data_IF_229121582079
#
_entry.id   IF_229121582079
#
_cell.length_a   1.000
_cell.length_b   1.000
_cell.length_c   1.000
_cell.angle_alpha   90.00
_cell.angle_beta   90.00
_cell.angle_gamma   90.00
#
_symmetry.space_group_name_H-M   'P 1'
#
loop_
_entity.id
_entity.type
_entity.pdbx_description
1 polymer ?
#
# COMPACT_ATOMS: atom_id res chain seq x y z
N UNK A 1 40.86 -24.65 -15.27
CA UNK A 1 40.48 -24.70 -16.58
C UNK A 1 39.16 -24.64 -16.52
N UNK A 2 37.87 -23.62 -16.51
CA UNK A 2 36.68 -23.44 -16.28
C UNK A 2 35.58 -23.81 -17.59
N UNK A 3 34.90 -24.70 -17.27
CA UNK A 3 34.03 -25.10 -18.45
C UNK A 3 32.63 -24.33 -18.49
N UNK A 4 33.15 -23.67 -19.73
CA UNK A 4 31.68 -22.66 -20.03
C UNK A 4 30.40 -23.58 -20.51
N UNK A 5 29.47 -22.92 -19.92
CA UNK A 5 27.76 -23.55 -20.36
C UNK A 5 27.39 -22.33 -21.04
N UNK A 6 27.14 -23.18 -22.78
CA UNK A 6 26.49 -22.46 -23.44
C UNK A 6 24.61 -22.62 -23.25
N UNK A 7 24.02 -21.48 -23.40
CA UNK A 7 22.72 -21.51 -23.75
C UNK A 7 21.78 -21.49 -24.49
N UNK A 8 20.87 -22.48 -24.90
CA UNK A 8 19.85 -21.67 -26.23
C UNK A 8 18.74 -22.40 -26.05
N UNK A 9 18.12 -21.27 -25.96
CA UNK A 9 16.22 -21.06 -25.80
C UNK A 9 15.48 -21.67 -24.55
N UNK A 10 14.47 -21.13 -24.22
CA UNK A 10 13.84 -20.53 -23.13
C UNK A 10 12.12 -22.14 -22.67
N UNK A 11 12.54 -22.99 -24.00
CA UNK A 11 11.07 -23.96 -23.79
C UNK A 11 11.21 -25.59 -23.53
N UNK A 12 12.23 -25.70 -22.76
CA UNK A 12 11.91 -27.33 -22.62
C UNK A 12 13.35 -27.83 -21.75
N UNK A 13 12.83 -27.63 -19.88
CA UNK A 13 13.85 -28.11 -19.26
C UNK A 13 13.62 -29.55 -18.84
N UNK A 14 15.06 -30.54 -19.65
CA UNK A 14 15.15 -31.96 -19.48
C UNK A 14 16.62 -31.35 -19.41
N UNK A 15 16.85 -32.16 -17.65
CA UNK A 15 18.33 -32.20 -17.85
C UNK A 15 18.66 -33.75 -17.56
N UNK A 16 19.22 -34.77 -18.14
CA UNK A 16 19.71 -35.80 -17.88
C UNK A 16 20.87 -36.25 -17.46
N UNK A 17 21.33 -36.57 -16.49
CA UNK A 17 22.48 -37.60 -16.16
C UNK A 17 22.51 -38.28 -15.42
N UNK A 18 23.20 -39.70 -15.22
CA UNK A 18 23.39 -41.15 -15.65
C UNK A 18 25.15 -41.93 -14.83
N UNK A 19 24.78 -42.32 -13.98
CA UNK A 19 25.49 -43.31 -13.34
C UNK A 19 24.80 -44.22 -11.75
N UNK A 20 24.76 -45.21 -11.86
CA UNK A 20 24.65 -46.23 -10.54
C UNK A 20 25.56 -46.66 -10.20
N UNK A 21 25.80 -47.29 -8.81
CA UNK A 21 23.98 -47.78 -8.05
C UNK A 21 25.11 -48.00 -6.21
N UNK A 22 24.04 -47.86 -5.42
CA UNK A 22 23.80 -48.07 -4.18
C UNK A 22 24.19 -46.91 -3.14
N UNK A 23 23.75 -46.38 -2.38
CA UNK A 23 23.85 -45.92 -0.97
C UNK A 23 22.59 -45.24 -0.47
N UNK A 24 21.52 -45.62 0.65
CA UNK A 24 20.33 -45.25 0.88
C UNK A 24 20.73 -44.16 1.72
N UNK A 25 19.66 -42.99 1.27
CA UNK A 25 19.75 -41.56 2.46
C UNK A 25 18.40 -41.71 2.68
N UNK A 26 17.34 -42.23 3.76
CA UNK A 26 16.37 -42.55 3.87
C UNK A 26 16.46 -41.29 4.78
N UNK A 27 14.90 -40.78 4.45
CA UNK A 27 13.87 -39.83 5.49
C UNK A 27 14.18 -39.57 6.75
N UNK A 28 14.34 -38.11 6.68
CA UNK A 28 14.07 -36.84 7.01
C UNK A 28 14.12 -35.68 7.34
N UNK A 29 14.29 -35.25 5.40
CA UNK A 29 13.99 -33.35 5.29
C UNK A 29 12.37 -33.68 4.66
N UNK A 30 11.78 -34.38 4.74
CA UNK A 30 10.16 -33.48 4.63
C UNK A 30 9.06 -33.56 5.60
N UNK A 31 9.44 -33.41 7.13
CA UNK A 31 8.59 -33.40 8.32
C UNK A 31 8.93 -32.30 9.14
N UNK A 32 9.75 -30.87 8.02
CA UNK A 32 9.41 -29.79 8.36
C UNK A 32 8.69 -28.61 7.50
N UNK A 33 8.09 -28.99 6.57
CA UNK A 33 7.01 -27.98 5.50
C UNK A 33 5.82 -28.63 5.06
N UNK A 34 5.31 -29.12 6.09
CA UNK A 34 3.32 -29.89 4.68
C UNK A 34 2.64 -29.05 3.85
N UNK A 35 3.27 -27.76 3.93
CA UNK A 35 2.57 -26.83 2.85
C UNK A 35 3.09 -26.10 1.30
N UNK A 36 4.43 -27.04 1.28
CA UNK A 36 4.92 -26.45 -0.47
C UNK A 36 3.94 -26.92 -1.38
N UNK A 37 3.33 -26.44 -2.31
CA UNK A 37 3.08 -27.27 -3.80
C UNK A 37 3.68 -27.75 -4.62
N UNK A 38 5.29 -27.99 -4.22
CA UNK A 38 6.24 -27.78 -5.35
C UNK A 38 7.58 -28.81 -4.91
N UNK A 39 7.24 -29.62 -3.38
CA UNK A 39 8.25 -30.53 -2.90
C UNK A 39 8.03 -31.44 -4.29
N UNK A 40 7.21 -31.38 -5.42
CA UNK A 40 7.20 -33.17 -6.05
C UNK A 40 7.87 -32.74 -7.30
N UNK A 41 8.62 -31.80 -7.14
CA UNK A 41 9.85 -31.60 -8.18
C UNK A 41 10.92 -31.78 -7.59
N UNK A 42 11.55 -31.80 -5.92
CA UNK A 42 12.54 -32.35 -5.19
C UNK A 42 12.66 -33.40 -5.29
N UNK A 43 11.47 -34.46 -5.21
CA UNK A 43 11.53 -35.83 -5.35
C UNK A 43 11.78 -36.38 -6.66
N UNK A 44 11.98 -35.70 -7.72
CA UNK A 44 13.05 -36.24 -8.74
C UNK A 44 13.93 -35.80 -9.23
N UNK A 45 15.16 -35.55 -8.15
CA UNK A 45 16.46 -35.24 -8.49
C UNK A 45 17.49 -36.17 -8.18
N UNK A 46 18.14 -36.79 -8.74
CA UNK A 46 18.96 -38.02 -9.10
C UNK A 46 20.54 -37.35 -9.11
N UNK A 47 21.17 -37.33 -8.23
CA UNK A 47 22.42 -36.64 -8.41
C UNK A 47 23.27 -38.12 -8.19
N UNK A 48 24.52 -38.06 -9.30
CA UNK A 48 25.37 -39.01 -9.30
C UNK A 48 26.84 -38.72 -9.17
N UNK A 49 27.90 -39.14 -8.32
CA UNK A 49 29.33 -38.66 -8.34
C UNK A 49 29.71 -40.23 -7.53
N UNK A 50 31.16 -40.07 -7.73
CA UNK A 50 32.04 -41.61 -7.23
C UNK A 50 32.40 -41.43 -5.58
N UNK A 51 32.09 -39.83 -5.34
CA UNK A 51 32.81 -38.99 -4.09
C UNK A 51 31.90 -38.26 -3.03
N UNK A 52 31.23 -39.33 -2.29
CA UNK A 52 30.22 -38.87 -1.34
C UNK A 52 30.03 -37.47 -1.01
N UNK A 53 31.22 -36.52 -0.87
CA UNK A 53 31.22 -35.21 0.12
C UNK A 53 31.00 -34.38 -1.29
N UNK A 54 31.10 -35.23 -2.73
CA UNK A 54 31.21 -33.89 -3.99
C UNK A 54 29.71 -33.61 -3.95
N UNK A 55 28.70 -35.36 -3.82
CA UNK A 55 27.20 -35.28 -4.51
C UNK A 55 26.62 -34.18 -3.16
N UNK A 56 26.84 -34.41 -1.66
CA UNK A 56 26.91 -33.67 -0.83
C UNK A 56 26.41 -32.43 -1.09
N UNK A 57 27.61 -31.51 -1.88
CA UNK A 57 27.88 -30.31 -2.03
C UNK A 57 26.82 -29.96 -3.47
N UNK A 58 26.89 -30.89 -3.91
CA UNK A 58 26.05 -30.32 -5.33
C UNK A 58 24.28 -30.57 -4.81
N UNK A 59 24.04 -31.21 -4.15
CA UNK A 59 22.60 -31.21 -3.80
C UNK A 59 22.67 -29.61 -2.56
N UNK A 60 23.56 -29.52 -1.81
CA UNK A 60 23.36 -28.26 -1.49
C UNK A 60 23.71 -27.38 -1.98
N UNK A 61 24.66 -27.15 -3.04
CA UNK A 61 24.50 -25.55 -3.87
C UNK A 61 23.32 -25.68 -4.81
N UNK A 62 22.70 -27.00 -5.12
CA UNK A 62 20.99 -26.81 -6.24
C UNK A 62 20.03 -26.22 -4.96
N UNK A 63 20.12 -26.82 -3.41
CA UNK A 63 19.34 -26.37 -2.81
C UNK A 63 19.28 -24.89 -2.39
N UNK A 64 20.67 -24.33 -2.02
CA UNK A 64 20.96 -23.07 -2.11
C UNK A 64 20.48 -21.72 -3.42
N UNK A 65 20.58 -22.70 -4.26
CA UNK A 65 20.35 -22.05 -5.70
C UNK A 65 19.41 -21.91 -5.95
N UNK A 66 17.71 -23.17 -5.77
CA UNK A 66 16.81 -22.93 -5.79
C UNK A 66 16.07 -21.71 -4.43
N UNK A 67 16.61 -21.82 -3.19
CA UNK A 67 15.89 -21.17 -2.47
C UNK A 67 16.80 -19.74 -2.41
N UNK A 68 18.00 -19.18 -3.39
CA UNK A 68 18.44 -17.88 -3.41
C UNK A 68 17.44 -17.44 -5.28
N UNK A 69 16.91 -18.75 -5.99
CA UNK A 69 16.50 -18.60 -6.60
C UNK A 69 14.55 -18.42 -6.77
N UNK A 70 14.19 -18.84 -5.59
CA UNK A 70 13.16 -18.20 -4.69
C UNK A 70 13.66 -16.80 -4.54
N UNK A 71 12.80 -15.59 -5.15
CA UNK A 71 12.69 -14.55 -4.69
C UNK A 71 11.52 -14.98 -3.30
N UNK A 72 12.01 -14.68 -2.02
CA UNK A 72 11.45 -14.73 -0.83
C UNK A 72 9.73 -14.34 -1.29
N UNK A 73 8.95 -15.31 -1.84
CA UNK A 73 7.66 -14.15 -2.28
C UNK A 73 6.74 -13.65 -1.12
N UNK A 74 7.21 -12.20 -1.31
CA UNK A 74 6.63 -11.18 0.17
C UNK A 74 4.99 -11.21 -0.20
N UNK A 75 4.59 -11.89 1.34
CA UNK A 75 3.01 -11.80 1.39
C UNK A 75 2.68 -10.70 2.06
N UNK A 76 1.92 -10.39 1.83
CA UNK A 76 1.14 -9.21 1.96
C UNK A 76 -0.04 -9.39 3.39
N UNK A 77 0.02 -9.21 4.14
CA UNK A 77 -1.02 -9.06 5.27
C UNK A 77 -1.59 -7.70 5.67
N UNK A 78 -2.80 -8.16 6.14
CA UNK A 78 -3.30 -6.81 6.89
C UNK A 78 -3.51 -6.57 8.21
N UNK A 79 -2.48 -5.89 8.85
CA UNK A 79 -2.53 -5.77 10.12
C UNK A 79 -3.69 -5.60 11.44
N UNK A 80 -3.69 -5.91 12.43
CA UNK A 80 -4.90 -5.53 13.43
C UNK A 80 -4.16 -4.42 13.96
N UNK A 81 -5.38 -3.28 14.00
CA UNK A 81 -5.25 -2.30 14.46
C UNK A 81 -5.89 -2.22 16.08
N UNK A 82 -4.43 -2.15 16.88
CA UNK A 82 -5.38 -1.74 18.46
C UNK A 82 -5.58 -1.10 18.78
N UNK A 83 -6.70 -0.57 19.26
CA UNK A 83 -7.23 0.96 20.14
C UNK A 83 -6.54 1.20 21.30
N UNK A 84 -5.79 1.83 21.67
CA UNK A 84 -5.59 2.21 22.73
C UNK A 84 -6.14 3.00 23.67
N UNK A 85 -6.57 2.08 24.60
CA UNK A 85 -7.73 2.90 25.72
C UNK A 85 -7.11 3.63 27.38
N UNK A 86 -5.47 3.92 26.63
CA UNK A 86 -4.70 4.90 27.67
C UNK A 86 -4.39 5.95 27.17
N UNK A 87 -3.20 7.51 27.43
CA UNK A 87 -3.16 8.65 26.83
C UNK A 87 -2.43 8.34 26.07
N UNK A 88 -2.41 7.46 25.01
CA UNK A 88 -1.87 7.36 23.57
C UNK A 88 -2.49 7.06 22.42
N UNK A 89 -4.24 7.78 22.92
CA UNK A 89 -4.94 7.99 22.00
C UNK A 89 -5.39 7.95 20.36
N UNK A 90 -3.89 8.77 19.99
CA UNK A 90 -3.58 9.62 18.98
C UNK A 90 -2.58 8.92 17.97
N UNK A 91 -2.29 7.24 18.23
CA UNK A 91 -1.39 6.32 17.17
C UNK A 91 -2.36 4.91 17.18
N UNK A 92 -2.37 4.86 15.93
CA UNK A 92 -1.85 3.40 15.91
C UNK A 92 -0.91 2.68 16.09
N UNK A 93 -1.23 1.39 16.60
CA UNK A 93 -0.54 0.26 16.90
C UNK A 93 -1.03 -0.54 16.27
N UNK A 94 -0.04 -1.32 15.22
CA UNK A 94 -0.37 -2.40 14.45
C UNK A 94 0.28 -3.82 14.62
N UNK A 95 -0.16 -4.33 14.58
CA UNK A 95 -0.15 -6.12 15.20
C UNK A 95 -0.09 -7.22 14.10
N UNK A 96 0.93 -7.98 14.09
CA UNK A 96 0.22 -8.92 13.17
C UNK A 96 1.12 -10.31 13.78
N UNK A 97 0.28 -11.47 13.37
CA UNK A 97 1.06 -12.73 14.20
C UNK A 97 1.70 -13.81 12.39
N UNK A 98 3.05 -13.59 12.29
CA UNK A 98 3.78 -14.30 11.20
C UNK A 98 3.15 -15.90 11.60
N UNK A 99 2.79 -16.52 10.59
CA UNK A 99 2.96 -17.76 11.07
C UNK A 99 3.69 -18.43 10.65
N UNK A 100 4.72 -18.48 10.16
CA UNK A 100 6.44 -18.84 10.16
C UNK A 100 7.02 -18.41 9.32
N UNK A 101 8.35 -18.85 9.03
CA UNK A 101 9.19 -18.22 8.35
C UNK A 101 9.29 -17.88 6.77
N UNK A 102 9.38 -16.30 6.54
CA UNK A 102 9.61 -15.38 5.62
C UNK A 102 9.33 -14.55 5.13
N UNK A 103 9.11 -13.55 4.29
CA UNK A 103 8.73 -12.17 4.25
C UNK A 103 7.22 -11.47 4.02
N UNK A 104 6.81 -10.91 5.24
CA UNK A 104 5.56 -10.07 5.35
C UNK A 104 6.03 -8.49 5.28
N UNK A 105 4.52 -8.07 4.03
CA UNK A 105 4.76 -6.79 3.36
C UNK A 105 3.19 -6.42 4.33
N UNK A 106 3.20 -5.31 4.86
CA UNK A 106 1.97 -4.81 5.60
C UNK A 106 1.45 -4.02 4.34
N UNK A 107 -0.27 -4.28 4.24
CA UNK A 107 -0.91 -3.33 3.14
C UNK A 107 -0.71 -1.93 3.33
N UNK A 108 -1.17 -1.49 4.50
CA UNK A 108 -1.02 0.01 5.16
C UNK A 108 0.15 0.97 5.01
N UNK A 109 1.24 0.27 5.56
CA UNK A 109 2.52 0.81 5.61
C UNK A 109 3.79 1.04 4.67
N UNK A 110 3.40 -0.37 3.83
CA UNK A 110 4.54 -1.19 3.00
C UNK A 110 6.03 -1.72 3.79
N UNK A 111 5.75 -1.32 4.99
CA UNK A 111 6.96 -2.11 5.95
C UNK A 111 6.44 -3.87 5.96
N UNK A 112 8.45 -4.13 5.35
CA UNK A 112 8.47 -5.70 5.07
C UNK A 112 9.31 -6.27 6.33
N UNK A 113 9.06 -7.17 6.91
CA UNK A 113 9.53 -7.94 8.10
C UNK A 113 9.82 -9.54 7.44
N UNK A 114 10.88 -9.63 7.48
CA UNK A 114 11.71 -10.98 7.06
C UNK A 114 11.41 -11.88 8.23
N UNK A 115 10.80 -12.88 8.79
CA UNK A 115 10.79 -13.30 9.85
C UNK A 115 11.79 -15.21 9.54
N UNK A 116 12.63 -15.34 10.84
CA UNK A 116 13.19 -16.39 10.80
C UNK A 116 11.91 -17.86 11.12
N UNK A 117 11.04 -17.33 11.44
CA UNK A 117 9.85 -18.53 12.27
C UNK A 117 8.76 -17.75 12.27
N UNK A 118 7.65 -18.44 12.90
CA UNK A 118 6.38 -18.17 13.70
C UNK A 118 6.82 -17.28 14.73
N UNK A 119 6.00 -15.95 14.67
CA UNK A 119 6.73 -15.07 15.43
C UNK A 119 4.91 -14.21 15.62
N UNK A 120 5.64 -12.83 16.46
CA UNK A 120 4.59 -12.18 16.69
C UNK A 120 4.83 -10.46 16.48
N UNK A 121 5.14 -9.87 15.45
CA UNK A 121 5.46 -7.98 15.37
C UNK A 121 4.69 -7.43 15.55
N UNK A 122 4.66 -6.21 16.70
CA UNK A 122 3.80 -5.09 16.85
C UNK A 122 5.08 -4.08 16.42
N UNK A 123 4.42 -2.64 16.06
CA UNK A 123 4.61 -1.39 15.63
C UNK A 123 3.78 -0.27 15.41
N UNK A 124 4.48 0.88 15.45
CA UNK A 124 3.58 2.31 15.25
C UNK A 124 4.50 3.13 14.88
N UNK A 125 4.25 4.33 14.38
CA UNK A 125 4.45 5.53 13.72
C UNK A 125 4.74 6.30 15.39
N UNK A 126 6.24 6.54 15.48
CA UNK A 126 6.68 8.12 16.66
C UNK A 126 6.86 9.14 15.61
N UNK A 127 6.86 10.23 16.69
CA UNK A 127 7.30 11.47 16.39
C UNK A 127 8.52 11.87 16.32
N UNK A 128 8.89 12.37 15.12
CA UNK A 128 10.03 13.30 14.90
C UNK A 128 10.58 14.37 15.76
N UNK A 129 9.43 14.80 16.93
CA UNK A 129 9.26 15.95 17.55
C UNK A 129 10.17 15.49 18.93
N UNK A 130 9.61 14.09 19.36
CA UNK A 130 10.80 13.36 20.33
C UNK A 130 12.11 13.03 20.10
N UNK A 131 12.91 12.75 18.72
CA UNK A 131 13.71 11.77 18.02
C UNK A 131 14.56 13.14 17.13
N UNK A 132 14.64 14.38 17.68
CA UNK A 132 15.34 15.60 16.98
C UNK A 132 16.94 14.67 16.63
N UNK A 133 17.14 14.48 14.99
CA UNK A 133 18.57 14.25 14.79
C UNK A 133 19.94 15.05 15.16
N UNK A 134 19.71 15.22 16.29
CA UNK A 134 20.75 15.89 17.07
C UNK A 134 22.06 15.38 17.22
N UNK A 135 22.91 16.10 16.39
CA UNK A 135 23.92 16.01 16.33
C UNK A 135 24.47 15.45 14.90
N UNK A 136 23.72 15.17 14.13
CA UNK A 136 23.52 15.29 12.71
C UNK A 136 23.08 16.20 11.57
N UNK A 137 23.70 17.08 11.84
CA UNK A 137 23.48 18.09 11.62
C UNK A 137 23.13 18.61 9.27
N UNK A 138 23.37 17.45 9.21
CA UNK A 138 23.19 17.48 7.56
C UNK A 138 22.35 16.31 7.12
N UNK A 139 21.36 16.19 8.24
CA UNK A 139 20.49 14.41 8.10
C UNK A 139 19.50 15.13 7.85
N UNK A 140 18.00 15.09 7.56
CA UNK A 140 16.83 14.87 7.44
C UNK A 140 16.44 13.63 7.53
N UNK A 141 15.09 13.38 7.74
CA UNK A 141 13.78 12.42 7.56
C UNK A 141 14.03 11.78 6.28
N UNK A 142 13.91 11.29 5.88
CA UNK A 142 13.24 10.52 4.46
C UNK A 142 12.52 9.53 4.38
N UNK A 143 10.84 9.47 5.85
CA UNK A 143 10.80 8.65 5.83
C UNK A 143 9.91 8.80 7.33
N UNK A 144 8.66 7.86 7.57
CA UNK A 144 8.47 7.91 8.89
C UNK A 144 9.37 6.79 10.00
N UNK A 145 9.41 7.46 11.24
CA UNK A 145 9.77 6.56 12.57
C UNK A 145 9.06 5.69 12.93
N UNK A 146 9.57 4.71 13.08
CA UNK A 146 8.61 3.09 12.81
C UNK A 146 9.58 2.73 14.32
N UNK A 147 8.44 2.32 15.33
CA UNK A 147 8.21 2.22 16.97
C UNK A 147 8.69 0.62 16.72
N UNK A 148 9.43 -0.61 16.50
CA UNK A 148 9.26 -1.74 15.93
C UNK A 148 9.58 -2.42 17.24
N UNK A 149 8.93 -3.67 17.39
CA UNK A 149 8.95 -5.10 18.61
C UNK A 149 8.58 -5.96 17.87
N UNK A 150 9.13 -7.22 18.30
CA UNK A 150 9.11 -8.53 17.99
C UNK A 150 8.62 -9.06 19.49
N UNK A 151 7.56 -9.32 19.72
CA UNK A 151 6.94 -10.47 20.83
C UNK A 151 7.25 -11.81 21.23
N UNK A 152 6.77 -12.03 19.76
CA UNK A 152 7.45 -13.45 19.90
C UNK A 152 8.23 -13.93 18.79
N UNK A 153 9.17 -15.09 18.54
CA UNK A 153 10.39 -15.17 17.32
C UNK A 153 11.57 -13.84 16.95
N UNK A 154 11.85 -13.93 15.61
CA UNK A 154 13.05 -12.96 15.47
C UNK A 154 12.62 -12.23 14.16
N UNK A 155 13.04 -11.33 14.11
CA UNK A 155 13.08 -10.41 12.94
C UNK A 155 14.72 -10.27 12.22
N UNK A 156 15.04 -10.66 11.25
CA UNK A 156 16.44 -11.00 10.60
C UNK A 156 16.91 -9.23 9.62
N UNK A 157 15.84 -9.24 8.70
CA UNK A 157 16.02 -8.20 8.09
C UNK A 157 14.26 -7.19 7.91
N UNK A 158 14.71 -5.89 8.23
CA UNK A 158 13.76 -4.70 7.59
C UNK A 158 14.11 -4.64 6.71
N UNK A 159 12.59 -4.20 5.87
CA UNK A 159 12.67 -3.77 4.92
C UNK A 159 11.89 -2.12 4.70
N UNK A 160 12.56 -0.81 4.94
CA UNK A 160 12.06 0.33 5.49
C UNK A 160 11.20 0.52 3.98
N UNK A 161 10.63 1.61 3.31
CA UNK A 161 9.83 1.88 2.42
C UNK A 161 10.30 3.42 2.60
N UNK A 162 10.80 3.82 1.16
CA UNK A 162 10.89 5.12 0.64
C UNK A 162 10.26 5.61 -0.15
N UNK A 163 10.63 6.73 -0.73
CA UNK A 163 9.69 7.37 -1.80
C UNK A 163 10.55 8.16 -2.67
N UNK A 164 12.19 8.21 -2.36
CA UNK A 164 13.24 8.65 -3.32
C UNK A 164 12.67 8.20 -4.81
N UNK A 165 13.00 9.11 -6.24
CA UNK A 165 12.94 8.61 -6.83
C UNK A 165 14.30 8.14 -7.71
N UNK A 166 14.74 6.68 -8.00
CA UNK A 166 16.24 6.56 -8.62
C UNK A 166 16.25 6.71 -9.84
N UNK A 167 17.67 8.13 -9.89
CA UNK A 167 17.81 8.13 -11.78
C UNK A 167 19.16 7.46 -11.87
N UNK A 168 19.71 7.25 -12.91
CA UNK A 168 20.88 7.34 -13.19
C UNK A 168 21.76 8.30 -13.37
N UNK A 169 22.73 8.73 -12.46
CA UNK A 169 23.43 9.68 -12.23
C UNK A 169 22.78 10.47 -10.73
N UNK A 170 21.54 10.62 -10.35
CA UNK A 170 21.27 11.65 -9.08
C UNK A 170 21.19 10.06 -7.67
N UNK A 171 22.31 9.46 -7.44
CA UNK A 171 22.21 8.46 -6.04
C UNK A 171 21.88 9.28 -4.89
N UNK A 172 20.65 9.41 -4.47
CA UNK A 172 20.36 9.89 -3.45
C UNK A 172 20.67 8.85 -2.33
N UNK A 173 21.61 9.00 -1.54
CA UNK A 173 21.92 8.33 -0.36
C UNK A 173 21.17 8.17 0.91
N UNK A 174 20.21 6.65 0.85
CA UNK A 174 19.68 6.94 2.24
C UNK A 174 20.64 5.88 2.87
N UNK A 175 20.21 6.09 4.12
CA UNK A 175 21.03 5.44 5.52
C UNK A 175 19.61 4.82 6.33
N UNK A 176 19.99 4.35 7.75
CA UNK A 176 18.71 4.46 8.20
C UNK A 176 19.65 4.41 9.72
N UNK A 177 18.72 5.33 10.57
CA UNK A 177 19.05 5.51 12.28
C UNK A 177 18.20 4.72 12.62
N UNK A 178 18.41 3.82 13.81
CA UNK A 178 18.06 2.99 14.42
C UNK A 178 18.68 3.95 16.49
N UNK A 179 17.60 4.17 17.08
CA UNK A 179 17.41 5.05 17.96
C UNK A 179 17.35 3.80 19.15
N UNK A 180 18.92 3.33 19.39
CA UNK A 180 18.77 2.19 20.77
C UNK A 180 19.38 2.84 21.48
N UNK A 181 18.05 3.23 22.90
CA UNK A 181 18.23 4.13 24.07
C UNK A 181 18.32 5.29 23.47
N UNK A 182 19.37 6.43 24.54
CA UNK A 182 19.65 7.47 23.90
C UNK A 182 21.23 7.59 23.16
N UNK A 183 20.93 6.55 21.68
CA UNK A 183 22.50 6.31 20.99
C UNK A 183 21.46 6.57 19.69
N UNK A 184 22.04 7.17 18.96
CA UNK A 184 21.66 6.89 17.33
C UNK A 184 22.71 6.35 16.41
N UNK A 185 22.64 5.19 16.32
CA UNK A 185 23.17 4.17 15.25
C UNK A 185 22.96 4.45 13.66
N UNK A 186 24.18 4.37 13.14
CA UNK A 186 23.81 4.78 11.39
C UNK A 186 23.70 3.51 10.78
N UNK A 187 23.05 3.01 10.00
CA UNK A 187 23.15 1.69 9.36
C UNK A 187 23.19 1.95 8.13
N UNK A 188 24.22 1.45 7.10
CA UNK A 188 24.01 1.26 5.82
C UNK A 188 22.97 0.22 5.24
N UNK A 189 22.48 0.56 4.30
CA UNK A 189 21.53 -0.34 3.15
C UNK A 189 22.69 -1.55 3.06
N UNK A 190 21.94 -2.50 3.19
CA UNK A 190 22.62 -4.24 2.77
C UNK A 190 21.97 -4.23 1.01
N UNK A 191 20.78 -3.79 0.53
CA UNK A 191 20.37 -3.34 -0.67
C UNK A 191 19.16 -2.34 -0.79
N UNK A 192 19.47 -1.24 -1.35
CA UNK A 192 18.30 -0.41 -2.03
C UNK A 192 17.83 -0.99 -3.28
N UNK A 193 16.36 -0.65 -3.73
CA UNK A 193 15.67 -1.21 -3.67
C UNK A 193 14.83 -0.14 -4.63
N UNK A 194 14.17 0.35 -5.35
CA UNK A 194 13.20 1.30 -5.82
C UNK A 194 12.23 2.22 -5.22
N UNK A 195 11.64 1.08 -3.98
CA UNK A 195 10.79 1.23 -2.93
C UNK A 195 11.16 0.99 -1.41
N UNK A 196 12.11 0.32 -1.32
CA UNK A 196 12.60 -0.34 0.64
C UNK A 196 14.36 -0.23 0.04
N UNK A 197 14.66 0.52 1.73
CA UNK A 197 15.79 0.18 1.71
C UNK A 197 16.00 -1.57 2.71
N UNK A 198 16.62 -1.96 2.39
CA UNK A 198 16.79 -3.44 3.24
C UNK A 198 18.27 -2.90 4.33
N UNK A 199 18.10 -3.49 5.33
CA UNK A 199 19.14 -3.30 6.30
C UNK A 199 18.52 -4.96 7.46
N UNK A 200 20.13 -5.52 8.21
CA UNK A 200 19.59 -6.50 8.69
C UNK A 200 19.46 -5.90 9.98
N UNK A 201 18.89 -7.07 11.21
CA UNK A 201 18.77 -6.01 12.41
C UNK A 201 18.92 -6.76 13.94
N UNK A 202 20.01 -6.49 14.69
CA UNK A 202 20.34 -7.58 16.11
C UNK A 202 19.55 -7.19 17.20
N UNK A 203 18.88 -5.70 17.22
CA UNK A 203 17.96 -5.24 17.98
C UNK A 203 16.64 -4.74 17.18
N UNK A 204 15.51 -4.33 18.02
CA UNK A 204 14.24 -3.85 17.75
C UNK A 204 14.00 -2.78 18.76
N UNK A 205 13.68 -1.84 17.98
CA UNK A 205 13.78 -0.30 18.63
C UNK A 205 12.99 0.46 17.41
N UNK A 206 13.26 2.32 17.48
CA UNK A 206 12.87 3.14 16.72
C UNK A 206 13.87 2.87 15.46
N UNK A 207 13.04 2.78 13.87
CA UNK A 207 14.14 3.06 12.89
C UNK A 207 12.99 3.95 12.10
N UNK A 208 14.34 4.76 11.09
CA UNK A 208 13.96 5.54 10.24
C UNK A 208 14.76 6.04 8.98
N UNK A 209 14.30 6.13 7.92
CA UNK A 209 15.44 6.33 6.68
C UNK A 209 15.80 7.91 7.08
N UNK A 210 17.06 8.57 6.86
CA UNK A 210 17.72 9.75 6.31
C UNK A 210 18.12 9.89 5.24
N UNK A 211 18.60 10.76 4.86
CA UNK A 211 19.21 11.24 4.03
C UNK A 211 19.61 12.83 4.04
N UNK A 212 21.00 12.72 3.52
CA UNK A 212 21.68 14.43 3.23
C UNK A 212 20.36 15.67 2.82
N UNK A 213 20.30 16.50 3.69
CA UNK A 213 19.55 18.01 3.54
C UNK A 213 19.95 18.76 2.10
N UNK A 214 21.19 17.99 1.70
CA UNK A 214 21.85 18.89 0.10
C UNK A 214 20.93 17.84 -1.04
N UNK A 215 20.25 16.83 -0.48
CA UNK A 215 19.24 16.03 -2.06
C UNK A 215 17.96 16.27 -1.94
N UNK A 216 17.69 17.34 -2.79
CA UNK A 216 16.16 18.14 -3.21
C UNK A 216 15.37 16.97 -4.75
N UNK A 217 15.80 16.06 -4.57
CA UNK A 217 15.25 15.13 -5.96
C UNK A 217 14.04 15.04 -5.75
N UNK A 218 13.27 14.97 -7.11
CA UNK A 218 11.72 14.51 -6.98
C UNK A 218 11.82 13.26 -6.36
N UNK A 219 10.73 13.07 -5.77
CA UNK A 219 10.26 11.93 -4.76
C UNK A 219 8.66 11.75 -5.64
N UNK A 220 8.44 10.10 -5.27
CA UNK A 220 6.81 9.85 -5.41
C UNK A 220 6.21 10.52 -3.94
N UNK A 221 5.11 11.08 -4.39
CA UNK A 221 4.27 11.69 -3.98
C UNK A 221 2.83 11.26 -4.12
N UNK A 222 2.22 11.68 -2.45
CA UNK A 222 0.56 11.52 -3.00
C UNK A 222 0.07 12.93 -3.01
N UNK A 223 -0.78 13.34 -3.18
CA UNK A 223 -2.09 13.67 -3.31
C UNK A 223 -3.78 13.13 -2.36
N UNK A 224 -3.63 13.87 -1.26
CA UNK A 224 -5.07 13.14 -0.61
C UNK A 224 -6.00 14.29 -0.36
N UNK A 225 -7.19 13.63 -0.48
CA UNK A 225 -8.32 14.36 -0.72
C UNK A 225 -9.28 14.16 0.94
N UNK A 226 -9.64 15.16 1.66
CA UNK A 226 -10.20 14.95 2.80
C UNK A 226 -11.53 15.76 2.94
N UNK A 227 -12.96 15.63 2.56
CA UNK A 227 -13.69 16.56 2.96
C UNK A 227 -15.00 16.49 4.39
N UNK A 228 -15.25 17.82 4.39
CA UNK A 228 -16.29 18.21 5.19
C UNK A 228 -17.40 18.88 5.27
N UNK A 229 -18.71 18.32 5.50
CA UNK A 229 -20.17 18.83 5.17
C UNK A 229 -20.24 19.70 6.37
N UNK A 230 -20.93 21.14 5.25
CA UNK A 230 -21.39 22.22 6.71
C UNK A 230 -22.22 22.30 6.85
N UNK A 231 -23.24 21.67 8.14
CA UNK A 231 -24.36 21.55 8.25
C UNK A 231 -25.22 23.35 8.40
N UNK A 232 -26.15 22.87 7.67
CA UNK A 232 -27.07 24.41 7.96
C UNK A 232 -27.31 24.99 6.68
N UNK A 233 -26.65 24.90 5.61
CA UNK A 233 -26.63 25.82 4.65
C UNK A 233 -26.24 24.45 3.09
N UNK A 234 -27.12 24.50 1.92
CA UNK A 234 -27.55 23.37 1.32
C UNK A 234 -26.28 23.33 0.30
N UNK A 235 -25.41 22.16 0.30
CA UNK A 235 -24.56 22.06 -0.73
C UNK A 235 -23.24 22.44 -0.63
N UNK A 236 -22.56 23.18 1.03
CA UNK A 236 -21.58 23.87 0.95
C UNK A 236 -20.44 22.31 1.47
N UNK A 237 -19.39 21.82 0.93
CA UNK A 237 -18.65 21.30 1.45
C UNK A 237 -17.17 21.98 1.79
N UNK A 238 -16.12 21.70 2.27
CA UNK A 238 -15.04 21.84 3.07
C UNK A 238 -14.18 20.61 2.63
N UNK A 239 -13.35 21.02 1.49
CA UNK A 239 -12.20 20.26 0.87
C UNK A 239 -10.41 21.04 1.40
N UNK A 240 -10.18 19.41 2.22
CA UNK A 240 -8.92 19.92 2.63
C UNK A 240 -7.66 18.81 1.79
N UNK A 241 -6.55 19.69 1.08
CA UNK A 241 -6.13 18.58 0.25
C UNK A 241 -4.35 18.61 0.87
N UNK A 242 -3.89 17.49 0.77
CA UNK A 242 -2.64 17.10 1.68
C UNK A 242 -1.72 16.73 0.28
N UNK A 243 -0.74 17.35 0.48
CA UNK A 243 0.74 16.86 -0.26
C UNK A 243 1.18 16.14 0.69
N UNK A 244 2.04 15.44 0.69
CA UNK A 244 2.71 14.35 1.48
C UNK A 244 3.56 12.87 0.51
N UNK A 245 4.49 12.73 1.48
CA UNK A 245 5.50 12.00 0.69
C UNK A 245 4.97 10.35 0.16
N UNK A 246 4.78 9.56 -0.24
CA UNK A 246 3.97 8.30 -0.80
C UNK A 246 4.47 7.25 0.17
N UNK A 247 5.48 7.57 1.20
CA UNK A 247 5.62 6.59 2.08
C UNK A 247 5.08 6.91 3.67
N UNK A 248 4.25 7.85 3.68
CA UNK A 248 3.24 8.12 4.72
C UNK A 248 2.08 7.22 4.16
N UNK A 249 1.80 6.74 5.20
CA UNK A 249 0.45 5.43 5.19
C UNK A 249 -0.78 6.44 5.78
N UNK A 250 -2.06 6.58 4.37
CA UNK A 250 -2.67 7.29 4.48
C UNK A 250 -3.83 7.15 5.61
N UNK A 251 -3.67 5.95 6.51
CA UNK A 251 -4.49 5.32 7.82
C UNK A 251 -3.78 6.03 8.70
N UNK A 252 -2.97 6.95 8.93
CA UNK A 252 -2.12 7.56 9.81
C UNK A 252 -2.87 8.63 9.46
N UNK A 253 -3.02 9.69 8.19
CA UNK A 253 -3.83 10.66 8.31
C UNK A 253 -5.11 10.93 8.13
N UNK A 254 -5.87 9.70 7.85
CA UNK A 254 -7.17 9.43 8.11
C UNK A 254 -7.76 9.68 9.60
N UNK A 255 -6.85 8.73 10.30
CA UNK A 255 -7.17 8.76 12.02
C UNK A 255 -7.11 10.06 12.84
N UNK A 256 -6.28 10.88 12.33
CA UNK A 256 -6.19 12.33 12.13
C UNK A 256 -7.36 13.41 11.90
N UNK A 257 -7.97 12.99 11.02
CA UNK A 257 -9.12 13.64 10.74
C UNK A 257 -10.44 13.12 10.62
N UNK A 258 -10.56 13.09 12.10
CA UNK A 258 -11.98 12.29 12.82
C UNK A 258 -13.19 12.76 12.03
N UNK A 259 -13.22 13.57 11.83
CA UNK A 259 -14.65 14.62 11.04
C UNK A 259 -14.43 14.78 9.88
N UNK A 260 -13.43 14.52 9.06
CA UNK A 260 -13.47 14.48 7.37
C UNK A 260 -13.58 12.63 6.75
N UNK A 261 -14.43 13.22 5.98
CA UNK A 261 -14.17 11.69 4.74
C UNK A 261 -12.90 11.75 3.79
N UNK A 262 -12.38 10.61 3.90
CA UNK A 262 -11.36 10.45 3.02
C UNK A 262 -11.80 9.89 1.87
N UNK A 263 -12.01 10.78 0.33
CA UNK A 263 -12.10 10.64 -0.99
C UNK A 263 -10.75 10.26 -1.96
N UNK A 264 -11.12 8.70 -1.61
CA UNK A 264 -10.29 7.58 -2.76
C UNK A 264 -10.81 7.79 -4.01
N UNK A 265 -9.60 8.62 -4.78
CA UNK A 265 -8.95 8.91 -6.16
C UNK A 265 -7.55 8.24 -6.44
N UNK A 266 -7.17 8.66 -7.75
CA UNK A 266 -5.70 8.71 -8.07
C UNK A 266 -5.25 9.53 -7.15
N UNK A 267 -4.18 8.94 -6.43
CA UNK A 267 -3.68 10.06 -5.73
C UNK A 267 -2.21 10.27 -5.85
N UNK A 268 -1.37 9.22 -6.76
CA UNK A 268 0.13 9.33 -7.08
C UNK A 268 0.81 10.52 -7.19
N UNK A 269 1.49 11.07 -7.34
CA UNK A 269 2.49 12.00 -8.15
C UNK A 269 3.89 11.92 -7.95
N UNK A 270 4.72 13.11 -8.55
CA UNK A 270 6.19 13.13 -8.60
C UNK A 270 6.06 14.69 -8.01
N UNK A 271 6.66 15.14 -7.01
CA UNK A 271 7.26 16.47 -6.31
C UNK A 271 8.20 16.76 -5.86
N UNK A 272 8.44 17.90 -5.81
CA UNK A 272 10.38 18.42 -5.63
C UNK A 272 9.71 18.82 -3.84
N UNK A 273 10.73 18.42 -3.07
CA UNK A 273 10.53 18.71 -1.76
C UNK A 273 11.52 20.14 -1.68
N UNK A 274 10.73 21.71 -1.18
CA UNK A 274 10.83 22.86 -1.24
C UNK A 274 10.52 23.67 -2.25
N UNK A 275 9.79 22.76 -3.26
CA UNK A 275 9.30 23.64 -4.72
C UNK A 275 7.74 24.14 -4.07
N UNK A 276 7.30 25.57 -4.69
CA UNK A 276 6.10 25.68 -4.88
C UNK A 276 5.02 25.02 -5.48
N UNK A 277 4.08 24.70 -5.37
CA UNK A 277 2.90 24.22 -5.84
C UNK A 277 1.75 25.10 -5.54
N UNK A 278 0.68 24.89 -6.77
CA UNK A 278 -0.71 25.50 -7.24
C UNK A 278 -1.76 24.58 -7.29
N UNK A 279 -3.07 24.69 -6.57
CA UNK A 279 -4.20 24.15 -7.36
C UNK A 279 -5.02 24.50 -8.58
N UNK A 280 -4.96 23.57 -9.02
CA UNK A 280 -5.86 24.15 -10.10
C UNK A 280 -7.39 23.30 -9.49
N UNK A 281 -8.43 24.72 -9.59
CA UNK A 281 -9.36 24.04 -9.23
C UNK A 281 -10.23 25.39 -9.82
N UNK A 282 -11.20 24.95 -10.48
CA UNK A 282 -12.52 25.80 -11.99
C UNK A 282 -14.03 24.90 -10.88
N UNK A 283 -14.74 25.82 -10.36
CA UNK A 283 -14.48 27.36 -10.41
C UNK A 283 -14.03 27.98 -9.08
N UNK A 284 -13.18 27.33 -8.07
CA UNK A 284 -12.97 27.84 -6.91
C UNK A 284 -11.75 28.47 -6.45
N UNK A 285 -11.86 29.47 -5.49
CA UNK A 285 -10.41 30.69 -4.93
C UNK A 285 -10.13 29.36 -4.22
N UNK A 286 -8.57 28.91 -4.39
CA UNK A 286 -8.01 28.27 -3.06
C UNK A 286 -7.39 29.01 -2.08
N UNK A 287 -7.17 28.50 -0.98
CA UNK A 287 -6.10 28.87 0.13
C UNK A 287 -5.45 28.16 0.72
N UNK A 288 -3.64 28.20 0.27
CA UNK A 288 -3.63 29.20 0.04
C UNK A 288 -3.37 29.32 -1.46
N UNK A 289 -3.05 30.77 -2.20
CA UNK A 289 -2.63 30.37 -3.64
C UNK A 289 -1.60 29.90 -4.15
N UNK A 290 -0.59 29.44 -3.39
CA UNK A 290 0.91 28.68 -3.66
C UNK A 290 1.27 28.15 -2.22
N UNK A 291 1.88 27.15 -2.39
CA UNK A 291 2.34 26.36 -0.82
C UNK A 291 3.76 25.66 -1.07
N UNK A 292 4.54 25.71 -0.62
CA UNK A 292 5.61 25.23 -0.41
C UNK A 292 5.50 23.66 0.04
N UNK A 293 5.86 22.58 -0.71
CA UNK A 293 6.06 21.16 0.09
C UNK A 293 7.33 20.76 0.37
N UNK A 294 6.91 20.42 1.43
CA UNK A 294 7.66 20.05 2.79
C UNK A 294 7.33 18.55 2.84
N UNK A 295 8.63 17.39 2.88
CA UNK A 295 8.37 16.28 3.50
C UNK A 295 7.91 16.19 5.29
N UNK A 296 6.26 16.07 5.49
CA UNK A 296 5.59 16.07 6.64
C UNK A 296 5.57 14.25 6.50
N UNK A 297 6.40 13.54 7.70
CA UNK A 297 5.91 12.50 8.13
C UNK A 297 4.96 12.71 10.05
N UNK A 298 4.77 13.68 9.87
CA UNK A 298 4.33 13.68 10.77
C UNK A 298 4.72 14.28 12.43
N UNK A 299 3.64 14.25 13.70
CA UNK A 299 2.44 13.49 13.66
C UNK A 299 1.09 14.34 13.29
N UNK A 300 1.62 15.36 12.95
CA UNK A 300 0.35 16.20 12.80
C UNK A 300 0.02 16.61 11.20
N UNK A 301 -0.38 16.24 10.46
CA UNK A 301 -0.34 16.19 8.94
C UNK A 301 -1.33 17.21 8.79
N UNK A 302 -0.84 18.24 8.45
CA UNK A 302 -1.65 19.79 7.80
C UNK A 302 -2.17 19.79 6.74
N UNK A 303 -3.59 20.32 6.17
CA UNK A 303 -3.88 20.44 4.80
C UNK A 303 -3.05 21.43 4.54
N UNK A 304 -2.19 21.07 2.60
CA UNK A 304 -1.34 22.12 2.24
C UNK A 304 -2.72 23.26 2.13
N UNK A 305 -3.64 22.78 1.18
CA UNK A 305 -4.46 23.86 1.00
C UNK A 305 -6.11 22.91 1.61
N UNK A 306 -6.72 24.34 1.44
CA UNK A 306 -8.22 24.32 2.28
C UNK A 306 -9.02 25.31 1.08
N UNK A 307 -10.45 24.95 1.08
CA UNK A 307 -11.72 25.29 0.06
C UNK A 307 -12.59 25.23 0.80
N UNK A 308 -13.48 26.13 0.71
CA UNK A 308 -15.30 25.52 0.87
C UNK A 308 -15.38 25.84 -0.86
N UNK A 309 -16.12 24.75 -0.86
CA UNK A 309 -16.92 24.50 -2.39
C UNK A 309 -18.90 24.54 -2.54
N UNK A 310 -19.44 25.10 -3.03
CA UNK A 310 -20.47 25.35 -3.61
C UNK A 310 -21.12 24.70 -4.86
N UNK A 311 -20.01 24.20 -5.80
CA UNK A 311 -20.24 24.12 -6.53
C UNK A 311 -21.08 22.21 -6.49
N UNK A 312 -21.75 21.70 -7.87
CA UNK A 312 -21.88 20.14 -7.69
C UNK A 312 -21.30 19.46 -7.78
N UNK A 313 -19.78 19.63 -8.70
CA UNK A 313 -18.87 19.29 -9.38
C UNK A 313 -17.70 19.97 -9.50
N UNK A 314 -16.62 19.62 -9.07
CA UNK A 314 -15.14 20.25 -9.31
C UNK A 314 -14.41 19.67 -9.83
N UNK A 315 -13.23 20.09 -10.76
CA UNK A 315 -12.22 19.72 -11.40
C UNK A 315 -11.06 20.11 -10.20
N UNK A 316 -10.35 19.15 -9.39
CA UNK A 316 -8.85 19.38 -8.47
C UNK A 316 -7.82 19.21 -9.27
N UNK A 317 -6.64 19.69 -9.41
CA UNK A 317 -5.21 19.44 -9.86
C UNK A 317 -4.47 19.80 -9.46
N UNK A 318 -3.06 19.70 -9.27
CA UNK A 318 -1.91 20.27 -8.61
C UNK A 318 -1.47 20.88 -10.22
N UNK A 319 -0.58 22.05 -10.13
CA UNK A 319 0.33 22.78 -10.96
C UNK A 319 1.39 22.73 -10.36
N UNK A 320 2.66 23.02 -10.73
CA UNK A 320 4.24 23.61 -10.38
C UNK A 320 4.50 24.66 -11.14
N UNK A 321 5.46 25.25 -10.30
CA UNK A 321 6.09 26.64 -10.46
C UNK A 321 5.84 27.02 -11.64
N UNK A 322 5.79 26.85 -13.10
CA UNK A 322 6.14 26.34 -14.42
C UNK A 322 4.44 26.56 -14.96
N UNK A 323 3.77 26.26 -14.15
CA UNK A 323 2.27 26.50 -14.62
C UNK A 323 1.66 24.83 -15.20
N UNK A 324 3.28 23.90 -15.00
CA UNK A 324 2.90 22.48 -15.76
C UNK A 324 1.97 21.61 -15.05
N UNK A 325 1.22 20.72 -15.17
CA UNK A 325 0.27 20.02 -14.37
C UNK A 325 1.15 18.60 -14.17
N UNK A 326 1.32 18.48 -12.87
CA UNK A 326 1.90 17.75 -12.17
C UNK A 326 1.38 16.29 -11.46
N UNK A 327 -0.47 16.57 -11.00
CA UNK A 327 -1.52 15.49 -10.91
C UNK A 327 -3.10 16.07 -11.33
N UNK A 328 -3.83 15.07 -11.43
CA UNK A 328 -5.59 15.34 -11.86
C UNK A 328 -5.25 15.68 -13.25
N UNK A 329 -6.73 16.54 -13.86
CA UNK A 329 -7.99 17.18 -13.10
C UNK A 329 -8.57 15.60 -12.49
N UNK A 330 -9.15 15.52 -11.38
CA UNK A 330 -9.60 14.44 -10.73
C UNK A 330 -11.10 15.21 -10.67
N UNK A 331 -11.82 14.25 -10.98
CA UNK A 331 -13.59 14.60 -10.67
C UNK A 331 -14.01 14.54 -9.13
N UNK A 332 -13.96 15.98 -8.31
CA UNK A 332 -14.71 15.62 -6.84
C UNK A 332 -15.99 15.35 -6.91
N UNK A 333 -16.72 14.68 -6.50
CA UNK A 333 -18.24 14.44 -6.03
C UNK A 333 -18.44 14.34 -4.58
N UNK A 334 -19.07 15.64 -3.80
CA UNK A 334 -19.33 15.90 -2.76
C UNK A 334 -20.33 14.72 -2.56
N UNK A 335 -20.48 14.71 -1.18
CA UNK A 335 -21.33 13.64 -0.68
C UNK A 335 -22.89 14.59 -0.75
N UNK A 336 -24.01 13.98 -0.37
CA UNK A 336 -25.44 13.36 -1.62
C UNK A 336 -25.34 13.33 -2.96
N UNK A 337 -24.39 14.10 -3.82
CA UNK A 337 -24.26 14.10 -4.83
C UNK A 337 -24.31 12.45 -5.77
N UNK A 338 -23.29 11.76 -4.61
CA UNK A 338 -23.31 10.22 -4.98
C UNK A 338 -24.65 9.70 -5.09
N UNK A 339 -25.15 9.55 -4.05
CA UNK A 339 -26.56 9.20 -3.74
C UNK A 339 -27.60 9.71 -5.08
N UNK A 340 -27.64 11.17 -5.28
CA UNK A 340 -28.23 11.84 -6.23
C UNK A 340 -27.93 10.76 -7.80
N UNK A 341 -26.56 10.55 -8.28
CA UNK A 341 -25.81 10.18 -9.04
C UNK A 341 -26.51 8.27 -9.14
N UNK A 342 -26.64 7.81 -8.25
CA UNK A 342 -27.23 6.44 -8.27
C UNK A 342 -29.10 6.20 -8.52
N UNK A 343 -29.57 7.88 -8.09
CA UNK A 343 -30.99 7.81 -8.27
C UNK A 343 -30.83 8.16 -9.74
N UNK A 344 -30.58 9.25 -10.03
CA UNK A 344 -30.95 9.53 -11.65
C UNK A 344 -30.20 8.04 -12.64
N UNK A 345 -29.36 7.61 -12.23
CA UNK A 345 -29.00 6.67 -13.38
C UNK A 345 -29.25 5.20 -13.18
N UNK A 346 -30.28 5.24 -12.71
CA UNK A 346 -31.48 3.72 -12.35
C UNK A 346 -31.49 3.14 -13.23
N UNK A 347 -31.98 3.72 -13.90
CA UNK A 347 -32.46 2.53 -15.21
C UNK A 347 -31.57 2.19 -15.81
N UNK A 348 -30.03 3.12 -16.17
CA UNK A 348 -28.83 3.10 -17.15
C UNK A 348 -28.12 1.91 -16.16
N UNK A 349 -27.62 2.38 -14.75
CA UNK A 349 -27.43 1.05 -13.70
C UNK A 349 -27.47 -0.13 -13.90
N UNK A 350 -29.49 -0.58 -14.05
CA UNK A 350 -29.98 -1.84 -13.65
C UNK A 350 -29.74 -2.61 -15.21
N UNK A 351 -29.22 -1.85 -16.16
CA UNK A 351 -29.37 -2.48 -17.52
C UNK A 351 -27.88 -2.97 -17.63
N UNK A 352 -27.00 -2.37 -17.46
CA UNK A 352 -25.58 -1.90 -18.10
C UNK A 352 -24.27 -2.84 -16.52
N UNK A 353 -25.03 -2.91 -15.51
CA UNK A 353 -24.29 -3.52 -14.46
C UNK A 353 -24.12 -4.84 -14.47
N UNK A 354 -23.20 -5.69 -14.49
CA UNK A 354 -23.13 -7.02 -14.11
C UNK A 354 -22.67 -7.78 -13.42
N UNK A 355 -21.79 -6.95 -12.15
CA UNK A 355 -20.93 -7.14 -11.32
C UNK A 355 -21.89 -7.29 -10.06
N UNK A 356 -22.96 -7.35 -9.72
CA UNK A 356 -24.01 -6.80 -9.08
C UNK A 356 -23.34 -7.69 -7.59
N UNK A 357 -23.00 -8.92 -7.59
CA UNK A 357 -22.62 -10.08 -6.38
C UNK A 357 -21.37 -9.09 -5.84
N UNK A 358 -20.36 -8.95 -6.74
CA UNK A 358 -18.96 -8.19 -6.40
C UNK A 358 -19.09 -6.87 -5.30
N UNK A 359 -20.59 -6.17 -6.18
CA UNK A 359 -20.42 -4.94 -5.73
C UNK A 359 -21.35 -5.65 -3.82
N UNK A 360 -22.26 -6.43 -4.17
CA UNK A 360 -23.14 -6.79 -2.54
C UNK A 360 -22.16 -7.22 -1.88
N UNK A 361 -21.03 -7.96 -2.38
CA UNK A 361 -19.92 -8.36 -1.32
C UNK A 361 -19.10 -7.43 -0.60
N UNK A 362 -19.16 -6.33 -1.46
CA UNK A 362 -18.37 -4.92 -0.83
C UNK A 362 -19.39 -4.63 0.24
N UNK A 363 -20.35 -4.29 -0.09
CA UNK A 363 -21.34 -3.87 0.96
C UNK A 363 -21.38 -4.35 2.30
N UNK A 364 -21.79 -5.85 2.01
CA UNK A 364 -21.40 -6.94 3.06
C UNK A 364 -20.46 -7.12 3.89
N UNK A 365 -19.34 -6.99 3.50
CA UNK A 365 -18.19 -7.47 4.13
C UNK A 365 -17.95 -6.06 4.94
N UNK A 366 -18.26 -4.93 4.82
CA UNK A 366 -18.04 -3.53 5.41
C UNK A 366 -19.19 -3.95 6.19
N UNK A 367 -20.43 -4.18 6.32
CA UNK A 367 -21.54 -4.66 7.05
C UNK A 367 -22.63 -3.62 7.17
N UNK A 368 -22.94 -2.53 6.21
CA UNK A 368 -23.51 -1.46 5.56
C UNK A 368 -24.64 -2.94 4.90
N UNK A 369 -24.93 -3.49 4.68
CA UNK A 369 -26.02 -4.85 4.38
C UNK A 369 -26.07 -5.87 4.98
N UNK A 370 -27.51 -6.53 5.48
CA UNK A 370 -27.15 -7.85 6.29
C UNK A 370 -27.13 -8.70 5.24
N UNK A 371 -27.06 -10.05 5.81
CA UNK A 371 -27.12 -11.09 4.95
C UNK A 371 -28.25 -11.55 4.82
N UNK A 372 -29.42 -11.35 5.13
CA UNK A 372 -30.46 -11.40 4.00
C UNK A 372 -31.04 -10.52 3.18
N UNK A 373 -30.45 -9.16 3.49
CA UNK A 373 -31.04 -8.29 1.60
C UNK A 373 -29.47 -8.65 0.68
N UNK A 374 -28.34 -9.73 0.95
CA UNK A 374 -27.49 -9.85 0.48
C UNK A 374 -27.64 -11.45 -0.58
N UNK A 375 -28.50 -12.33 0.50
CA UNK A 375 -29.15 -13.14 0.24
C UNK A 375 -30.35 -13.31 -0.89
N UNK A 376 -31.15 -11.90 -0.72
CA UNK A 376 -32.20 -11.71 -1.96
C UNK A 376 -31.42 -11.20 -3.22
N UNK A 377 -30.70 -10.26 -3.17
CA UNK A 377 -29.91 -10.34 -4.12
C UNK A 377 -29.48 -11.73 -5.19
N UNK A 378 -28.95 -12.48 -4.30
CA UNK A 378 -28.01 -14.00 -4.49
C UNK A 378 -28.81 -14.42 -5.46
N UNK A 379 -29.64 -14.95 -4.94
CA UNK A 379 -31.21 -15.61 -5.46
C UNK A 379 -31.74 -15.37 -6.65
N UNK A 380 -31.69 -14.05 -6.81
CA UNK A 380 -32.12 -13.34 -8.29
C UNK A 380 -31.21 -13.93 -9.65
N UNK A 381 -31.70 -14.59 -10.68
CA UNK A 381 -31.44 -15.33 -11.88
C UNK A 381 -30.32 -14.35 -12.81
N UNK A 382 -30.99 -13.08 -12.79
CA UNK A 382 -30.46 -12.25 -13.70
C UNK A 382 -29.95 -11.08 -12.99
N UNK A 383 -28.81 -10.32 -13.85
CA UNK A 383 -27.90 -9.20 -13.23
C UNK A 383 -29.28 -7.92 -13.12
N UNK A 384 -30.02 -7.78 -14.02
CA UNK A 384 -30.86 -7.11 -13.99
C UNK A 384 -31.58 -7.48 -12.85
N UNK A 385 -32.30 -8.19 -12.68
CA UNK A 385 -33.50 -8.74 -11.07
C UNK A 385 -32.34 -8.91 -9.36
N UNK A 386 -31.27 -8.99 -10.07
CA UNK A 386 -30.30 -8.97 -8.87
C UNK A 386 -30.50 -6.77 -8.38
N UNK A 387 -29.63 -6.39 -10.13
CA UNK A 387 -29.71 -5.04 -9.39
C UNK A 387 -31.09 -4.34 -8.86
N UNK A 388 -32.20 -4.89 -9.36
CA UNK A 388 -33.56 -4.24 -9.00
C UNK A 388 -33.60 -4.47 -7.46
N UNK A 389 -32.99 -5.47 -7.03
CA UNK A 389 -33.27 -5.71 -5.88
C UNK A 389 -32.35 -5.16 -4.68
N UNK A 390 -31.23 -4.98 -5.43
CA UNK A 390 -30.20 -4.33 -5.07
C UNK A 390 -30.59 -2.81 -4.58
N UNK A 391 -31.46 -2.13 -5.76
CA UNK A 391 -32.04 -0.85 -5.14
C UNK A 391 -32.93 -0.86 -4.37
N UNK A 392 -33.70 -1.91 -4.64
CA UNK A 392 -34.35 -1.96 -2.96
C UNK A 392 -33.71 -1.97 -1.59
N UNK A 393 -32.95 -2.70 -1.43
CA UNK A 393 -31.89 -2.72 -0.04
C UNK A 393 -31.22 -1.10 0.16
N UNK A 394 -30.63 -0.20 -1.12
CA UNK A 394 -30.15 0.64 -1.08
C UNK A 394 -31.53 2.10 -0.53
N UNK A 395 -32.12 1.78 -1.13
CA UNK A 395 -33.54 2.69 -0.64
C UNK A 395 -33.89 2.24 0.59
N UNK A 396 -33.37 0.92 1.37
CA UNK A 396 -33.87 0.70 2.61
C UNK A 396 -33.00 1.04 3.74
N UNK A 397 -31.43 1.38 3.15
CA UNK A 397 -30.57 1.06 3.69
C UNK A 397 -30.08 2.80 4.10
N UNK A 398 -30.53 3.27 2.76
CA UNK A 398 -30.66 5.52 3.53
C UNK A 398 -28.84 5.48 2.43
N UNK A 399 -29.12 6.98 2.69
CA UNK A 399 -28.07 7.84 1.36
C UNK A 399 -26.84 7.44 1.75
N UNK A 400 -26.18 7.10 3.25
CA UNK A 400 -24.82 6.87 3.49
C UNK A 400 -24.39 5.34 2.45
N UNK A 401 -25.51 4.19 2.27
CA UNK A 401 -25.23 3.12 1.49
C UNK A 401 -25.23 3.08 -0.03
N UNK A 402 -26.14 3.83 0.04
CA UNK A 402 -25.93 4.27 -2.01
C UNK A 402 -24.50 5.75 -2.31
N UNK A 403 -23.98 5.89 -1.47
CA UNK A 403 -22.73 6.43 -1.47
C UNK A 403 -21.80 5.84 -1.66
N UNK A 404 -21.64 4.34 -0.63
CA UNK A 404 -20.81 3.33 -0.72
C UNK A 404 -20.99 2.57 -1.90
N UNK A 405 -21.97 2.75 -2.28
CA UNK A 405 -22.51 1.54 -3.38
C UNK A 405 -21.41 2.45 -4.99
N UNK A 406 -21.78 3.74 -4.89
CA UNK A 406 -21.59 4.47 -6.06
C UNK A 406 -19.76 4.16 -5.94
N UNK A 407 -19.49 4.66 -4.61
CA UNK A 407 -17.27 4.00 -4.64
C UNK A 407 -17.18 2.91 -5.48
N UNK A 408 -17.98 1.47 -4.66
CA UNK A 408 -17.92 0.42 -5.33
C UNK A 408 -18.17 0.05 -6.60
N UNK A 409 -19.29 1.03 -7.40
CA UNK A 409 -19.68 1.16 -8.86
C UNK A 409 -18.35 1.64 -9.94
N UNK A 410 -18.00 2.66 -8.81
CA UNK A 410 -16.64 3.81 -9.51
C UNK A 410 -15.25 3.04 -9.87
N UNK A 411 -15.24 1.88 -8.86
CA UNK A 411 -13.65 1.15 -8.36
C UNK A 411 -13.95 -0.15 -9.53
N UNK A 412 -14.96 -0.65 -9.81
CA UNK A 412 -15.47 -1.99 -10.42
C UNK A 412 -15.87 -1.44 -12.02
N UNK A 413 -16.47 -0.45 -11.83
CA UNK A 413 -16.36 -0.31 -13.44
C UNK A 413 -16.66 1.17 -13.58
N UNK A 414 -15.35 1.65 -13.90
CA UNK A 414 -14.88 3.13 -13.64
C UNK A 414 -15.28 3.98 -15.22
N UNK A 415 -15.48 3.23 -16.51
CA UNK A 415 -15.72 3.44 -18.04
C UNK A 415 -17.12 3.58 -17.89
N UNK A 416 -18.27 3.04 -17.10
CA UNK A 416 -19.49 3.20 -17.14
C UNK A 416 -20.26 4.36 -16.37
N UNK A 417 -19.36 4.17 -15.66
CA UNK A 417 -19.48 5.82 -14.30
C UNK A 417 -19.29 6.98 -15.04
N UNK A 418 -17.71 6.93 -15.67
CA UNK A 418 -17.33 7.93 -16.30
C UNK A 418 -18.34 8.48 -17.67
N UNK A 419 -19.01 7.34 -18.46
CA UNK A 419 -19.68 7.78 -19.14
C UNK A 419 -20.82 8.58 -18.93
N UNK A 420 -21.44 7.72 -17.57
CA UNK A 420 -22.56 8.35 -17.26
C UNK A 420 -22.59 9.74 -16.98
N UNK A 421 -21.43 9.71 -16.02
CA UNK A 421 -21.33 11.14 -15.54
C UNK A 421 -20.95 11.96 -17.00
N UNK A 422 -20.83 11.90 -18.11
CA UNK A 422 -19.96 12.88 -18.95
C UNK A 422 -21.68 13.25 -19.56
N UNK A 423 -22.85 13.14 -18.84
CA UNK A 423 -24.05 12.83 -19.78
C UNK A 423 -24.07 12.17 -21.22
N UNK A 424 -25.41 12.78 -21.96
CA UNK A 424 -25.21 12.05 -23.59
C UNK A 424 -24.24 12.86 -24.26
N UNK A 425 -23.44 12.15 -25.04
CA UNK A 425 -22.43 12.75 -26.06
C UNK A 425 -23.71 13.55 -26.65
N UNK A 426 -24.01 14.68 -27.14
CA UNK A 426 -24.57 15.43 -28.34
C UNK A 426 -23.98 14.95 -29.58
N UNK A 427 -24.88 13.91 -30.26
CA UNK A 427 -24.40 13.60 -31.79
C UNK A 427 -24.89 14.76 -32.91
#
# INVERSE_FOLDING_TARGET
MFPYVFLHSPDDFSIHLQCTKKNKLSENVCSNFPHCPELGLISQLSVQGENPGICTLTIVLLYCFFFQQFSAVTEVFVPEIAENTSETKNRNSYRFQCPYAGQFQCKFTSLVFEMEGKGEVQYNLDSWYCHPLDGLSQMQPAGPLYNICCIEGSITHLHLPHCEILTEGNQTELLVAHFAGDNIEILKPLKMTETHVIISVEGLSLFAIIKNIFYSNNISAQVLLFYEEITGKQSKVKLLIHLLPRNVPVEEVEKRHKHSTYYETSSMCKLTPGSKYRLYCDPCVCQPKAATFDCDYGPNYHATFAMIIEAERIKVGLLDEDDVKVWGPEDFLPSGKRAEFVDEHRTELIQRVSCVLELADSLQSQKMITREMYNRIDAAETSQKQMRIMYETLQSAGVVVKEEFYKELKKKQPFLVKELESGPRRA
#
